data_IF_016911836653
#
_entry.id   IF_016911836653
#
_cell.length_a   1.000
_cell.length_b   1.000
_cell.length_c   1.000
_cell.angle_alpha   90.00
_cell.angle_beta   90.00
_cell.angle_gamma   90.00
#
_symmetry.space_group_name_H-M   'P 1'
#
loop_
_entity.id
_entity.type
_entity.pdbx_description
1 polymer ?
#
# COMPACT_ATOMS: atom_id res chain seq x y z
N UNK A 1 -52.88 -16.70 -6.89
CA UNK A 1 -52.45 -17.27 -7.94
C UNK A 1 -50.98 -16.78 -7.37
N UNK A 2 -50.08 -17.49 -7.02
CA UNK A 2 -48.83 -17.18 -6.37
C UNK A 2 -48.17 -16.81 -7.57
N UNK A 3 -47.49 -15.52 -7.51
CA UNK A 3 -46.17 -14.96 -8.36
C UNK A 3 -45.34 -15.94 -8.36
N UNK A 4 -44.47 -17.04 -8.52
CA UNK A 4 -43.03 -17.62 -8.34
C UNK A 4 -42.20 -16.19 -8.93
N UNK A 5 -42.29 -15.73 -8.49
CA UNK A 5 -40.99 -14.69 -8.69
C UNK A 5 -39.87 -15.22 -7.84
N UNK A 6 -38.51 -15.68 -8.74
CA UNK A 6 -37.50 -16.11 -8.43
C UNK A 6 -36.77 -15.07 -7.17
N UNK A 7 -36.63 -14.71 -6.30
CA UNK A 7 -36.30 -14.13 -5.31
C UNK A 7 -34.77 -14.12 -5.39
N UNK A 8 -33.79 -13.09 -5.07
CA UNK A 8 -32.56 -12.82 -4.70
C UNK A 8 -32.40 -14.04 -3.66
N UNK A 9 -32.93 -15.30 -3.18
CA UNK A 9 -32.34 -16.02 -2.17
C UNK A 9 -32.96 -17.33 -2.59
N UNK A 10 -32.81 -17.30 -4.59
CA UNK A 10 -32.73 -18.51 -4.79
C UNK A 10 -31.91 -18.81 -5.55
N UNK A 11 -30.40 -17.64 -5.63
CA UNK A 11 -29.48 -17.77 -6.30
C UNK A 11 -28.53 -17.85 -4.83
N UNK A 12 -28.23 -19.19 -4.97
CA UNK A 12 -27.05 -20.41 -3.62
C UNK A 12 -25.49 -19.39 -3.69
N UNK A 13 -25.96 -17.93 -3.84
CA UNK A 13 -24.32 -16.78 -3.43
C UNK A 13 -24.39 -16.68 -1.66
N UNK A 14 -23.39 -17.95 -1.07
CA UNK A 14 -23.14 -17.93 0.25
C UNK A 14 -22.88 -17.16 0.67
N UNK A 15 -22.95 -15.80 1.13
CA UNK A 15 -21.78 -15.15 1.33
C UNK A 15 -20.41 -14.97 2.10
N UNK A 16 -20.71 -16.27 2.94
CA UNK A 16 -19.63 -16.96 3.77
C UNK A 16 -18.65 -17.56 3.23
N UNK A 17 -18.57 -18.32 2.01
CA UNK A 17 -18.37 -18.98 0.86
C UNK A 17 -17.19 -18.21 -0.06
N UNK A 18 -18.10 -16.73 -0.23
CA UNK A 18 -17.53 -16.00 -1.41
C UNK A 18 -16.29 -15.06 -1.01
N UNK A 19 -16.45 -14.51 0.16
CA UNK A 19 -15.21 -13.82 1.17
C UNK A 19 -14.20 -14.61 1.06
N UNK A 20 -14.18 -15.58 1.69
CA UNK A 20 -12.83 -16.56 1.75
C UNK A 20 -11.95 -16.48 0.19
N UNK A 21 -12.99 -16.93 -0.04
CA UNK A 21 -11.93 -16.85 -1.94
C UNK A 21 -11.62 -16.08 -2.32
N UNK A 22 -12.52 -14.56 -1.73
CA UNK A 22 -12.14 -13.57 -2.82
C UNK A 22 -10.53 -12.95 -2.22
N UNK A 23 -10.69 -13.48 -1.02
CA UNK A 23 -9.69 -12.45 0.09
C UNK A 23 -8.42 -13.73 -0.15
N UNK A 24 -8.29 -15.04 -0.56
CA UNK A 24 -7.51 -15.42 -0.97
C UNK A 24 -6.35 -15.42 -2.13
N UNK A 25 -7.59 -14.90 -3.23
CA UNK A 25 -6.65 -14.68 -4.40
C UNK A 25 -6.53 -13.59 -4.60
N UNK A 26 -7.04 -12.47 -3.66
CA UNK A 26 -6.29 -11.10 -3.65
C UNK A 26 -4.98 -11.12 -3.32
N UNK A 27 -4.60 -11.99 -2.30
CA UNK A 27 -3.50 -12.14 -1.39
C UNK A 27 -2.05 -12.95 -2.66
N UNK A 28 -2.87 -14.05 -3.34
CA UNK A 28 -1.94 -14.68 -4.09
C UNK A 28 -1.30 -13.70 -5.59
N UNK A 29 -1.93 -12.78 -5.86
CA UNK A 29 -1.93 -11.62 -6.59
C UNK A 29 -1.35 -10.30 -6.38
N UNK A 30 -1.18 -9.65 -5.30
CA UNK A 30 -0.37 -9.24 -4.28
C UNK A 30 1.38 -9.28 -4.46
N UNK A 31 2.19 -8.88 -5.60
CA UNK A 31 3.46 -8.93 -4.98
C UNK A 31 4.46 -8.58 -3.88
N UNK A 32 3.51 -7.05 -3.43
CA UNK A 32 3.90 -6.34 -1.89
C UNK A 32 3.66 -7.16 -0.99
N UNK A 33 2.24 -7.95 -0.97
CA UNK A 33 2.06 -9.05 0.22
C UNK A 33 2.78 -10.07 -0.01
N UNK A 34 3.54 -10.74 -0.60
CA UNK A 34 4.54 -11.51 -0.80
C UNK A 34 6.27 -11.66 -0.36
N UNK A 35 6.27 -10.32 -0.58
CA UNK A 35 7.52 -9.66 -0.52
C UNK A 35 7.92 -9.25 1.17
N UNK A 36 7.13 -9.30 2.04
CA UNK A 36 7.19 -8.77 3.54
C UNK A 36 7.07 -7.58 3.94
N UNK A 37 7.50 -6.55 2.87
CA UNK A 37 7.18 -5.23 3.32
C UNK A 37 5.93 -4.85 3.70
N UNK A 38 4.89 -5.43 3.29
CA UNK A 38 3.63 -5.36 4.01
C UNK A 38 3.49 -6.27 5.06
N UNK A 39 3.05 -6.16 6.69
CA UNK A 39 2.66 -6.97 7.58
C UNK A 39 1.60 -6.30 7.99
N UNK A 40 0.57 -7.95 8.39
CA UNK A 40 -0.68 -7.48 9.70
C UNK A 40 0.32 -7.35 10.69
N UNK A 41 -0.36 -5.79 11.40
CA UNK A 41 -0.18 -5.14 12.25
C UNK A 41 -1.11 -5.13 13.71
N UNK A 42 -1.04 -6.45 14.44
CA UNK A 42 -2.30 -6.32 15.69
C UNK A 42 -2.62 -5.09 16.13
N UNK A 43 -1.72 -3.97 16.30
CA UNK A 43 -1.70 -2.26 16.69
C UNK A 43 -2.75 -1.44 16.00
N UNK A 44 -2.45 -1.90 14.21
CA UNK A 44 -3.67 -1.38 13.72
C UNK A 44 -5.16 -2.19 13.65
N UNK A 45 -5.71 -2.69 14.68
CA UNK A 45 -7.18 -2.75 14.59
C UNK A 45 -8.11 -2.26 14.54
N UNK A 46 -9.01 -2.50 14.12
CA UNK A 46 -9.47 -1.56 13.71
C UNK A 46 -10.66 -1.69 14.99
N UNK A 47 -11.15 -0.56 15.56
CA UNK A 47 -12.13 -0.75 16.85
C UNK A 47 -13.32 -0.93 16.66
N UNK A 48 -13.82 -2.32 17.15
CA UNK A 48 -15.14 -2.97 16.92
C UNK A 48 -16.04 -1.97 17.47
N UNK A 49 -16.00 -0.39 17.89
CA UNK A 49 -16.81 0.61 18.36
C UNK A 49 -16.64 1.70 17.62
N UNK A 50 -16.16 1.37 16.11
CA UNK A 50 -16.10 2.59 15.22
C UNK A 50 -14.85 3.40 15.33
N UNK A 51 -14.45 4.69 14.26
CA UNK A 51 -13.71 5.94 14.07
C UNK A 51 -12.83 5.52 13.06
N UNK A 52 -12.02 6.61 12.68
CA UNK A 52 -11.73 6.30 11.44
C UNK A 52 -10.31 6.78 11.45
N UNK A 53 -9.90 6.60 12.82
CA UNK A 53 -8.43 7.23 12.90
C UNK A 53 -8.14 5.88 13.81
N UNK A 54 -6.60 4.89 13.76
CA UNK A 54 -6.42 4.05 14.79
C UNK A 54 -4.91 5.12 15.44
N UNK A 55 -5.13 5.51 16.90
CA UNK A 55 -3.87 6.11 17.73
C UNK A 55 -3.26 4.73 17.77
N UNK A 56 -1.76 5.15 17.39
CA UNK A 56 -0.74 3.87 17.76
C UNK A 56 0.32 4.93 19.04
N UNK A 57 0.27 5.35 20.35
CA UNK A 57 1.15 5.84 21.10
C UNK A 57 2.42 5.14 21.26
N UNK A 58 3.95 5.95 21.20
CA UNK A 58 4.79 5.32 21.29
C UNK A 58 5.87 6.34 22.36
N UNK A 59 7.00 5.76 22.93
CA UNK A 59 7.70 6.73 23.63
C UNK A 59 8.72 6.68 22.46
N UNK A 60 9.44 8.38 22.46
CA UNK A 60 10.29 8.65 22.36
C UNK A 60 11.57 8.79 22.89
N UNK A 61 12.62 8.37 21.83
CA UNK A 61 14.08 7.74 22.42
C UNK A 61 14.54 9.29 23.27
N UNK A 62 15.49 8.40 24.48
CA UNK A 62 16.56 9.32 24.62
C UNK A 62 17.26 10.38 24.32
N UNK A 63 17.04 11.49 24.64
CA UNK A 63 18.08 12.51 24.09
C UNK A 63 19.11 13.21 24.90
N UNK A 64 19.98 13.77 23.94
CA UNK A 64 20.99 14.51 25.38
C UNK A 64 22.28 13.53 25.45
N UNK A 65 23.10 14.34 25.73
CA UNK A 65 24.43 13.78 26.22
C UNK A 65 24.60 13.20 27.92
N UNK A 66 25.92 12.28 28.03
CA UNK A 66 26.28 11.89 29.11
C UNK A 66 26.88 13.31 30.01
N UNK A 67 25.91 12.50 31.58
CA UNK A 67 26.48 14.38 32.40
C UNK A 67 27.96 13.46 33.04
N UNK A 68 28.70 14.21 33.21
CA UNK A 68 29.94 14.18 34.08
C UNK A 68 29.36 13.72 35.38
N UNK A 69 30.01 12.86 36.46
CA UNK A 69 29.91 12.61 37.63
C UNK A 69 30.98 13.80 38.23
N UNK A 70 30.58 15.07 38.58
CA UNK A 70 31.58 15.36 39.55
C UNK A 70 30.85 15.41 41.03
N UNK A 71 31.51 16.15 41.87
CA UNK A 71 31.01 16.30 43.12
C UNK A 71 30.71 17.75 43.88
N UNK A 72 30.64 18.45 42.68
CA UNK A 72 30.64 19.97 42.92
C UNK A 72 29.37 20.63 42.18
N UNK A 73 29.08 19.31 41.02
CA UNK A 73 27.35 19.94 40.27
C UNK A 73 26.69 18.88 40.11
N UNK A 74 25.76 19.50 40.42
CA UNK A 74 24.21 18.81 40.63
C UNK A 74 23.61 17.95 38.74
N UNK A 75 23.24 16.96 38.92
CA UNK A 75 23.08 16.32 37.45
C UNK A 75 21.41 16.57 37.30
N UNK A 76 21.81 17.10 36.04
CA UNK A 76 20.79 17.51 35.47
C UNK A 76 19.61 16.61 35.18
N UNK A 77 17.61 16.47 35.65
CA UNK A 77 16.65 15.62 35.01
C UNK A 77 16.66 15.63 33.83
N UNK A 78 16.81 14.78 32.86
CA UNK A 78 16.18 14.93 31.62
C UNK A 78 14.83 14.46 31.49
N UNK A 79 13.93 14.56 30.41
CA UNK A 79 12.29 14.65 30.62
C UNK A 79 12.35 13.55 29.38
N UNK A 80 11.42 12.30 29.44
CA UNK A 80 11.28 11.86 28.36
C UNK A 80 10.29 11.80 27.72
N UNK A 81 9.77 11.87 26.68
CA UNK A 81 8.58 12.20 26.17
C UNK A 81 7.35 11.17 25.28
N UNK A 82 6.68 11.05 25.09
CA UNK A 82 5.93 10.06 24.12
C UNK A 82 5.31 11.11 22.59
N UNK A 83 5.24 10.04 22.13
CA UNK A 83 5.03 10.66 20.58
C UNK A 83 3.72 9.52 20.25
N UNK A 84 2.72 10.04 19.40
CA UNK A 84 1.47 9.45 18.77
C UNK A 84 1.71 9.29 17.01
N UNK A 85 1.73 8.32 16.67
CA UNK A 85 1.33 7.87 15.62
C UNK A 85 0.51 7.47 15.06
N UNK A 86 -0.54 8.26 13.85
CA UNK A 86 -1.81 7.92 13.54
C UNK A 86 -1.58 7.21 12.22
N UNK A 87 -2.84 6.32 11.97
CA UNK A 87 -3.61 5.41 10.47
C UNK A 87 -4.53 5.89 10.75
N UNK A 88 -4.99 5.64 9.25
CA UNK A 88 -6.24 6.24 8.74
C UNK A 88 -6.87 5.03 8.15
N UNK A 89 -8.19 4.93 8.40
CA UNK A 89 -9.36 3.95 8.01
C UNK A 89 -9.63 4.15 6.61
N UNK A 90 -9.96 3.30 5.94
CA UNK A 90 -9.54 3.37 4.43
C UNK A 90 -11.31 2.34 4.00
N UNK A 91 -12.24 3.06 3.88
CA UNK A 91 -13.55 2.38 3.38
C UNK A 91 -14.08 2.09 1.98
N UNK A 92 -13.90 1.29 1.23
CA UNK A 92 -14.05 0.87 -0.03
C UNK A 92 -15.09 0.50 -0.31
N UNK A 93 -15.56 0.69 -1.90
CA UNK A 93 -16.72 -0.30 -2.04
C UNK A 93 -16.51 -0.76 -3.76
N UNK A 94 -17.07 -1.73 -4.23
CA UNK A 94 -17.05 -1.80 -5.42
C UNK A 94 -18.50 -2.37 -5.44
N UNK A 95 -18.94 -1.66 -6.81
CA UNK A 95 -20.55 -2.02 -7.30
C UNK A 95 -20.24 -2.60 -8.54
N UNK A 96 -20.97 -3.48 -9.12
CA UNK A 96 -21.19 -3.93 -10.38
C UNK A 96 -22.56 -4.75 -10.52
N UNK A 97 -23.20 -4.83 -11.56
CA UNK A 97 -24.61 -5.20 -12.20
C UNK A 97 -24.38 -5.40 -13.42
N UNK A 98 -25.59 -6.80 -13.49
CA UNK A 98 -25.64 -6.97 -14.85
C UNK A 98 -27.20 -7.18 -15.20
N UNK A 99 -28.24 -6.74 -16.36
CA UNK A 99 -29.41 -6.94 -16.75
C UNK A 99 -29.41 -8.78 -16.77
N UNK A 100 -31.00 -8.76 -16.67
CA UNK A 100 -31.47 -10.33 -16.65
C UNK A 100 -31.24 -10.51 -18.33
N UNK A 101 -31.58 -9.46 -19.20
CA UNK A 101 -31.28 -9.63 -20.86
C UNK A 101 -29.99 -9.83 -21.18
N UNK A 102 -29.12 -9.52 -20.71
CA UNK A 102 -27.52 -9.85 -21.30
C UNK A 102 -27.16 -11.10 -20.17
N UNK A 103 -28.07 -11.48 -19.04
CA UNK A 103 -27.48 -12.60 -18.93
C UNK A 103 -28.31 -14.07 -19.64
N UNK A 104 -29.09 -13.57 -20.13
CA UNK A 104 -29.85 -14.64 -20.94
C UNK A 104 -29.28 -14.77 -22.52
N UNK A 105 -28.79 -13.40 -22.94
CA UNK A 105 -28.04 -13.38 -24.02
C UNK A 105 -26.88 -14.24 -24.38
N UNK A 106 -26.20 -13.77 -23.25
CA UNK A 106 -24.70 -14.36 -23.26
C UNK A 106 -24.30 -15.77 -22.49
N UNK A 107 -26.01 -16.29 -22.08
CA UNK A 107 -25.73 -17.97 -21.98
C UNK A 107 -24.52 -18.28 -20.50
N UNK A 108 -24.51 -17.78 -19.69
CA UNK A 108 -23.83 -17.79 -18.91
C UNK A 108 -23.72 -16.89 -17.61
N UNK A 109 -23.32 -17.23 -16.47
CA UNK A 109 -24.11 -16.36 -15.36
C UNK A 109 -22.90 -15.54 -15.26
N UNK A 110 -23.15 -14.17 -15.64
CA UNK A 110 -21.93 -13.58 -14.91
C UNK A 110 -21.76 -12.97 -13.62
N UNK A 111 -22.50 -13.46 -13.12
CA UNK A 111 -22.52 -12.85 -11.15
C UNK A 111 -20.93 -13.94 -10.78
N UNK A 112 -21.00 -15.37 -11.23
CA UNK A 112 -19.57 -16.60 -11.12
C UNK A 112 -18.76 -16.01 -11.77
N UNK A 113 -18.71 -15.07 -13.17
CA UNK A 113 -17.51 -14.48 -13.22
C UNK A 113 -17.36 -13.37 -12.44
N UNK A 114 -18.12 -12.30 -12.49
CA UNK A 114 -17.33 -11.31 -11.20
C UNK A 114 -16.72 -11.72 -10.13
N UNK A 115 -17.13 -12.80 -9.55
CA UNK A 115 -15.91 -13.04 -8.30
C UNK A 115 -14.68 -13.05 -8.72
N UNK A 116 -14.38 -13.81 -9.61
CA UNK A 116 -12.82 -14.07 -9.99
C UNK A 116 -12.40 -12.73 -10.68
N UNK A 117 -13.28 -11.89 -11.13
CA UNK A 117 -13.10 -10.51 -11.67
C UNK A 117 -12.76 -9.70 -10.58
N UNK A 118 -13.27 -9.47 -9.16
CA UNK A 118 -13.56 -8.73 -8.34
C UNK A 118 -12.55 -9.18 -7.51
N UNK A 119 -11.37 -10.38 -7.20
CA UNK A 119 -10.50 -10.54 -6.66
C UNK A 119 -9.53 -9.85 -6.97
N UNK A 120 -9.47 -9.39 -8.68
CA UNK A 120 -8.42 -8.98 -9.70
C UNK A 120 -8.09 -7.83 -9.63
N UNK A 121 -9.66 -7.09 -9.52
CA UNK A 121 -10.10 -5.52 -9.15
C UNK A 121 -9.49 -5.19 -7.98
N UNK A 122 -9.97 -5.97 -6.62
CA UNK A 122 -9.61 -5.52 -5.37
C UNK A 122 -7.83 -5.61 -5.21
N UNK A 123 -7.30 -6.71 -5.76
CA UNK A 123 -5.80 -6.85 -5.65
C UNK A 123 -5.10 -5.21 -6.66
N UNK A 124 -5.63 -4.70 -7.22
CA UNK A 124 -5.09 -3.43 -8.03
C UNK A 124 -5.66 -2.42 -7.25
N UNK A 125 -6.78 -2.16 -6.90
CA UNK A 125 -7.17 -0.93 -6.02
C UNK A 125 -6.42 -1.14 -5.02
N UNK A 126 -6.29 -1.97 -4.39
CA UNK A 126 -5.69 -2.34 -3.23
C UNK A 126 -3.61 -1.59 -3.36
N UNK A 127 -2.94 -1.90 -4.74
CA UNK A 127 -2.21 -1.92 -5.22
C UNK A 127 -1.94 -0.44 -5.52
N UNK A 128 -2.97 0.28 -6.08
CA UNK A 128 -3.15 1.76 -6.45
C UNK A 128 -3.07 2.71 -5.30
N UNK A 129 -4.17 2.06 -4.11
CA UNK A 129 -3.87 2.91 -3.07
C UNK A 129 -2.28 2.97 -2.34
N UNK A 130 -1.80 1.40 -2.44
CA UNK A 130 -0.47 2.08 -1.44
C UNK A 130 0.29 2.86 -2.41
N UNK A 131 0.40 2.97 -3.69
CA UNK A 131 1.42 4.25 -4.57
C UNK A 131 0.71 5.56 -3.88
N UNK A 132 -0.61 5.22 -4.27
CA UNK A 132 -0.83 7.39 -3.38
C UNK A 132 -0.31 7.42 -2.10
N UNK A 133 -0.62 6.48 -1.00
CA UNK A 133 -0.07 6.52 0.33
C UNK A 133 1.48 6.85 0.51
N UNK A 134 2.18 6.06 -0.28
CA UNK A 134 3.53 6.64 -0.22
C UNK A 134 4.10 7.48 -0.90
N UNK A 135 3.57 7.84 -1.60
CA UNK A 135 3.85 9.46 -2.73
C UNK A 135 3.24 10.27 -1.90
N UNK A 136 2.28 10.19 -1.20
CA UNK A 136 1.67 11.38 0.13
C UNK A 136 2.80 11.21 1.25
N UNK A 137 3.08 10.58 1.53
CA UNK A 137 3.48 10.21 2.94
C UNK A 137 4.76 10.03 2.82
N UNK A 138 6.04 9.88 1.74
CA UNK A 138 7.25 10.08 1.46
C UNK A 138 7.99 11.47 1.00
N UNK A 139 6.65 12.49 0.59
CA UNK A 139 6.92 13.76 0.67
C UNK A 139 7.06 14.55 1.88
N UNK A 140 6.87 14.67 3.04
CA UNK A 140 7.07 14.90 4.19
C UNK A 140 8.44 14.37 4.72
N UNK A 141 9.23 13.09 4.45
CA UNK A 141 10.28 12.70 4.71
C UNK A 141 11.74 12.63 3.93
N UNK A 142 11.88 14.48 3.81
CA UNK A 142 12.98 14.66 3.11
C UNK A 142 14.38 13.87 3.05
N UNK A 143 14.72 13.51 3.99
CA UNK A 143 15.89 13.23 4.00
C UNK A 143 16.06 11.18 3.92
N UNK A 144 15.02 10.72 3.37
CA UNK A 144 14.98 9.48 3.16
C UNK A 144 14.93 9.15 1.16
N UNK A 145 14.89 10.94 1.01
CA UNK A 145 14.48 11.00 -0.42
C UNK A 145 15.68 11.30 -1.32
N UNK A 146 16.18 10.68 -2.28
CA UNK A 146 17.14 11.07 -3.34
C UNK A 146 16.72 11.14 -4.71
N UNK A 147 16.80 12.36 -5.05
CA UNK A 147 16.57 12.81 -5.70
C UNK A 147 17.66 13.20 -7.20
N UNK A 148 17.74 12.57 -8.18
CA UNK A 148 18.86 12.87 -9.31
C UNK A 148 18.32 13.20 -10.36
N UNK A 149 17.00 13.11 -11.00
CA UNK A 149 16.48 13.34 -11.97
C UNK A 149 16.37 14.89 -12.26
N UNK A 150 16.64 15.76 -11.55
CA UNK A 150 17.51 16.84 -12.26
C UNK A 150 18.76 17.50 -12.40
N UNK A 151 19.64 16.57 -12.24
CA UNK A 151 20.83 16.36 -12.89
C UNK A 151 20.78 16.31 -14.63
N UNK A 152 22.00 16.71 -14.97
CA UNK A 152 22.31 16.96 -16.35
C UNK A 152 22.57 15.58 -16.79
N UNK A 153 22.58 15.03 -18.00
CA UNK A 153 23.16 14.03 -19.09
C UNK A 153 22.74 12.72 -18.02
N UNK A 154 23.84 11.81 -18.23
CA UNK A 154 24.11 10.43 -17.21
C UNK A 154 23.60 10.77 -16.20
N UNK A 155 24.10 11.71 -15.24
CA UNK A 155 24.00 11.49 -13.88
C UNK A 155 22.76 11.69 -13.57
N UNK A 156 21.38 12.08 -14.09
CA UNK A 156 20.05 11.74 -14.24
C UNK A 156 19.49 10.35 -13.76
N UNK A 157 20.04 9.42 -14.89
CA UNK A 157 19.76 7.79 -15.16
C UNK A 157 19.93 7.24 -13.90
N UNK A 158 19.57 6.38 -14.12
CA UNK A 158 19.55 5.26 -12.63
C UNK A 158 20.34 4.30 -13.30
N UNK A 159 21.38 4.45 -12.04
CA UNK A 159 22.61 3.43 -12.21
C UNK A 159 23.20 2.68 -10.84
N UNK A 160 23.78 1.88 -10.57
CA UNK A 160 24.18 0.82 -9.54
C UNK A 160 25.01 2.00 -8.72
N UNK A 161 25.26 2.85 -8.92
CA UNK A 161 26.17 3.82 -7.91
C UNK A 161 25.36 4.64 -7.37
N UNK A 162 24.65 5.60 -7.92
CA UNK A 162 23.17 6.20 -7.73
C UNK A 162 22.56 5.35 -6.63
N UNK A 163 22.18 4.15 -6.80
CA UNK A 163 21.14 3.08 -6.15
C UNK A 163 22.03 2.72 -5.05
N UNK A 164 23.55 2.93 -4.92
CA UNK A 164 24.33 2.59 -3.15
C UNK A 164 24.13 4.46 -2.38
N UNK A 165 23.54 5.38 -3.42
CA UNK A 165 23.87 6.09 -2.87
C UNK A 165 21.83 6.82 -2.20
N UNK A 166 21.23 5.86 -2.91
CA UNK A 166 19.79 5.78 -2.22
C UNK A 166 19.81 4.67 -1.25
N UNK A 167 20.30 3.99 -1.12
CA UNK A 167 20.54 2.98 0.08
C UNK A 167 21.33 3.45 1.37
N UNK A 168 22.30 4.62 1.32
CA UNK A 168 23.18 5.56 2.24
C UNK A 168 22.24 6.33 2.33
N UNK A 169 20.99 6.83 2.10
CA UNK A 169 20.03 7.51 2.72
C UNK A 169 19.59 6.78 4.31
N UNK A 170 19.49 5.76 4.76
CA UNK A 170 19.31 5.50 5.72
C UNK A 170 20.40 5.05 6.77
N UNK A 171 21.40 5.43 6.25
CA UNK A 171 22.99 5.46 7.40
C UNK A 171 23.23 4.17 7.75
N UNK A 172 23.37 4.20 8.71
CA UNK A 172 24.01 2.49 9.50
C UNK A 172 22.65 1.66 9.10
N UNK A 173 21.50 2.24 9.18
CA UNK A 173 20.16 1.32 8.66
C UNK A 173 19.70 0.81 7.76
N UNK A 174 21.28 0.54 6.56
CA UNK A 174 20.61 0.25 4.98
C UNK A 174 20.37 -1.03 4.88
N UNK A 175 20.82 -1.99 6.09
CA UNK A 175 21.01 -3.41 5.65
C UNK A 175 19.78 -3.76 5.67
N UNK A 176 18.76 -2.98 6.19
CA UNK A 176 17.09 -2.94 6.62
C UNK A 176 16.24 -3.26 5.42
N UNK A 177 16.83 -2.58 4.64
CA UNK A 177 16.03 -2.59 3.07
C UNK A 177 16.42 -4.33 2.66
N UNK A 178 14.89 -4.43 2.42
CA UNK A 178 14.62 -6.06 1.67
C UNK A 178 14.68 -5.92 0.23
N UNK A 179 13.31 -5.05 0.08
CA UNK A 179 12.57 -4.93 -1.03
C UNK A 179 12.99 -3.80 -2.02
N UNK A 180 13.19 -4.02 -2.93
CA UNK A 180 12.63 -2.47 -3.90
C UNK A 180 11.83 -2.57 -4.91
N UNK A 181 11.06 -1.85 -5.24
CA UNK A 181 9.54 -1.70 -5.91
C UNK A 181 9.82 -0.44 -7.09
N UNK A 182 9.65 -0.96 -8.20
CA UNK A 182 9.69 -0.14 -9.77
C UNK A 182 9.01 -0.05 -10.64
N UNK A 183 8.92 0.73 -11.66
CA UNK A 183 8.37 0.49 -12.97
C UNK A 183 8.97 -0.46 -13.80
N UNK A 184 8.02 -1.41 -14.97
CA UNK A 184 9.31 -2.32 -15.29
C UNK A 184 10.16 -1.58 -16.39
N UNK A 185 9.68 -0.30 -16.90
CA UNK A 185 10.48 -0.08 -17.71
C UNK A 185 12.43 0.56 -17.26
N UNK A 186 12.32 0.58 -15.52
CA UNK A 186 13.33 0.70 -15.09
C UNK A 186 14.34 -0.76 -14.65
N UNK A 187 13.46 -1.78 -14.56
CA UNK A 187 13.59 -3.05 -14.41
C UNK A 187 14.49 -3.81 -15.82
N UNK A 188 13.40 -3.11 -16.78
CA UNK A 188 14.16 -3.54 -18.58
C UNK A 188 15.56 -2.71 -18.73
N UNK A 189 15.76 -1.73 -18.06
CA UNK A 189 16.98 -1.24 -17.92
C UNK A 189 18.65 -1.63 -17.40
N UNK A 190 17.82 -1.98 -15.92
CA UNK A 190 18.75 -2.85 -15.15
C UNK A 190 19.00 -4.40 -15.64
N UNK A 191 17.98 -4.92 -16.58
CA UNK A 191 18.28 -6.37 -17.11
C UNK A 191 19.37 -6.21 -18.41
N UNK A 192 18.93 -5.27 -18.95
CA UNK A 192 20.09 -4.93 -20.00
C UNK A 192 21.64 -4.90 -19.92
N UNK A 193 21.55 -4.16 -18.36
CA UNK A 193 22.69 -4.03 -17.93
C UNK A 193 23.18 -5.68 -17.17
N UNK A 194 22.41 -6.49 -17.27
CA UNK A 194 22.54 -7.85 -16.95
C UNK A 194 23.19 -7.86 -14.89
N UNK A 195 22.45 -7.28 -14.50
CA UNK A 195 22.56 -6.70 -13.27
C UNK A 195 21.08 -7.40 -12.02
N UNK A 196 20.55 -8.37 -12.80
CA UNK A 196 19.32 -8.84 -12.18
C UNK A 196 19.55 -9.78 -11.94
N UNK A 197 19.67 -10.47 -10.82
CA UNK A 197 19.96 -12.42 -10.39
C UNK A 197 18.60 -12.69 -10.04
N UNK A 198 18.51 -13.76 -10.96
CA UNK A 198 17.15 -14.57 -11.16
C UNK A 198 17.03 -15.87 -10.02
N UNK A 199 16.39 -15.63 -8.79
CA UNK A 199 16.63 -16.38 -8.12
C UNK A 199 15.26 -18.00 -8.30
N UNK A 200 15.96 -18.94 -8.26
CA UNK A 200 14.96 -20.55 -8.75
C UNK A 200 14.76 -21.41 -8.00
N UNK A 201 14.11 -21.74 -7.77
CA UNK A 201 14.31 -23.29 -7.05
C UNK A 201 14.68 -24.27 -7.57
N UNK A 202 14.45 -25.63 -6.50
CA UNK A 202 15.59 -26.68 -7.24
C UNK A 202 15.09 -27.51 -8.62
N UNK A 203 13.66 -26.99 -9.13
CA UNK A 203 13.34 -27.14 -10.10
C UNK A 203 13.49 -26.29 -11.50
N UNK A 204 14.28 -25.26 -11.40
CA UNK A 204 15.10 -24.02 -12.04
C UNK A 204 13.84 -23.48 -12.47
N UNK A 205 12.52 -23.58 -11.73
CA UNK A 205 11.20 -22.24 -11.38
C UNK A 205 12.07 -21.15 -10.95
N UNK A 206 11.28 -19.76 -11.94
CA UNK A 206 11.79 -18.27 -10.97
C UNK A 206 11.07 -18.16 -9.89
N UNK A 207 11.31 -17.71 -8.81
CA UNK A 207 11.12 -17.76 -7.45
C UNK A 207 10.64 -16.30 -7.13
N UNK A 208 11.48 -15.54 -7.64
CA UNK A 208 11.85 -14.09 -7.80
C UNK A 208 12.79 -13.42 -8.15
N UNK A 209 13.07 -12.24 -8.74
CA UNK A 209 14.00 -11.49 -9.01
C UNK A 209 14.99 -10.93 -8.24
N UNK A 210 16.12 -10.26 -7.84
CA UNK A 210 17.08 -9.95 -7.06
C UNK A 210 18.10 -8.88 -7.53
N UNK A 211 18.43 -7.71 -7.05
CA UNK A 211 19.08 -6.19 -7.73
C UNK A 211 19.55 -5.93 -6.02
N UNK A 212 21.15 -6.06 -6.13
CA UNK A 212 22.19 -5.97 -5.03
C UNK A 212 21.74 -6.61 -3.92
N UNK A 213 21.17 -7.81 -3.73
CA UNK A 213 20.58 -8.13 -2.50
C UNK A 213 19.25 -7.89 -1.93
N UNK A 214 18.47 -7.25 -3.20
CA UNK A 214 17.10 -6.84 -2.60
C UNK A 214 16.50 -7.40 -3.67
N UNK A 215 14.98 -7.90 -3.35
CA UNK A 215 13.80 -8.54 -4.15
C UNK A 215 13.15 -7.22 -4.75
N UNK A 216 13.32 -7.57 -5.84
CA UNK A 216 12.86 -6.98 -7.25
C UNK A 216 11.15 -6.91 -6.90
N UNK A 217 10.50 -5.78 -7.05
CA UNK A 217 8.85 -5.88 -7.63
C UNK A 217 8.75 -5.08 -8.29
N UNK A 218 7.97 -5.44 -9.47
CA UNK A 218 7.65 -4.66 -10.67
C UNK A 218 6.28 -4.23 -10.68
N UNK A 219 6.08 -3.11 -10.74
CA UNK A 219 4.86 -2.12 -10.93
C UNK A 219 4.44 -1.37 -11.37
N UNK A 220 3.59 -1.66 -13.13
CA UNK A 220 3.81 -0.46 -13.79
C UNK A 220 2.68 0.59 -13.04
N UNK A 221 2.49 0.51 -12.31
CA UNK A 221 1.46 1.72 -11.16
C UNK A 221 2.25 2.45 -10.56
N UNK A 222 3.52 2.37 -10.60
CA UNK A 222 4.47 3.40 -9.96
C UNK A 222 4.45 4.97 -10.64
N UNK A 223 4.98 5.69 -9.92
CA UNK A 223 4.66 6.93 -9.95
C UNK A 223 5.55 7.62 -11.18
N UNK A 224 5.33 7.97 -12.67
CA UNK A 224 6.06 8.35 -13.57
C UNK A 224 5.48 9.65 -14.45
N UNK A 225 6.74 10.61 -13.54
CA UNK A 225 6.01 12.47 -14.22
C UNK A 225 6.96 13.02 -14.99
N UNK A 226 6.90 13.20 -16.66
CA UNK A 226 7.49 14.20 -17.37
C UNK A 226 9.32 13.54 -17.70
N UNK A 227 8.99 11.77 -17.91
CA UNK A 227 10.09 11.11 -17.77
C UNK A 227 11.21 10.50 -16.44
N UNK A 228 10.47 11.29 -15.17
CA UNK A 228 11.00 10.90 -13.91
C UNK A 228 10.61 9.92 -13.61
N UNK A 229 11.01 8.89 -12.78
CA UNK A 229 10.48 7.41 -12.84
C UNK A 229 10.78 7.35 -11.14
N UNK A 230 9.57 7.02 -10.31
CA UNK A 230 9.86 6.76 -8.68
C UNK A 230 10.37 5.61 -8.46
N UNK A 231 11.39 4.70 -7.81
CA UNK A 231 11.67 3.53 -7.19
C UNK A 231 11.72 3.41 -5.45
N UNK A 232 10.79 2.91 -4.91
CA UNK A 232 10.68 2.62 -3.78
C UNK A 232 11.74 1.68 -2.97
N UNK A 233 12.46 1.83 -2.09
CA UNK A 233 13.04 0.73 -1.33
C UNK A 233 12.20 0.79 0.22
N UNK A 234 12.47 -0.79 0.49
CA UNK A 234 11.50 -1.20 1.38
C UNK A 234 12.18 -1.81 2.58
N UNK A 235 12.03 -1.85 3.88
CA UNK A 235 12.54 -2.81 4.79
C UNK A 235 11.50 -3.83 5.44
N UNK A 236 11.55 -4.80 6.07
CA UNK A 236 10.60 -5.41 6.43
C UNK A 236 9.95 -4.95 7.77
N UNK A 237 8.39 -5.06 6.97
CA UNK A 237 7.21 -4.12 7.54
C UNK A 237 7.02 -2.92 7.56
N UNK A 238 7.73 -2.08 6.94
CA UNK A 238 7.84 -1.10 6.40
C UNK A 238 6.21 -0.17 6.30
N UNK A 239 5.25 -1.29 6.21
CA UNK A 239 4.29 -0.66 5.96
C UNK A 239 2.78 -1.79 6.89
N UNK A 240 2.14 -1.33 7.33
CA UNK A 240 1.32 -2.04 8.43
C UNK A 240 -0.29 -1.74 7.73
N UNK A 241 -0.39 -3.45 7.80
CA UNK A 241 -1.71 -3.44 7.48
C UNK A 241 -2.75 -4.28 8.37
N UNK A 242 -4.27 -3.82 8.46
CA UNK A 242 -5.59 -4.22 9.30
C UNK A 242 -6.61 -3.91 8.37
N UNK A 243 -6.99 -5.33 8.60
CA UNK A 243 -8.41 -5.37 8.11
C UNK A 243 -9.38 -5.46 8.83
N UNK A 244 -10.88 -4.61 8.28
CA UNK A 244 -11.85 -4.38 9.50
C UNK A 244 -12.85 -5.05 9.07
N UNK A 245 -13.74 -5.50 9.31
CA UNK A 245 -14.95 -6.52 9.18
C UNK A 245 -16.59 -5.28 8.68
N UNK A 246 -16.77 -4.69 7.62
CA UNK A 246 -17.36 -4.01 7.52
C UNK A 246 -18.96 -4.61 7.88
N UNK A 247 -20.60 -4.04 8.40
CA UNK A 247 -21.49 -4.47 9.24
C UNK A 247 -21.89 -5.95 8.09
N UNK A 248 -21.73 -5.40 6.44
CA UNK A 248 -22.23 -6.11 5.74
C UNK A 248 -21.25 -6.46 4.19
N UNK A 249 -20.27 -6.90 4.32
CA UNK A 249 -19.37 -7.32 3.37
C UNK A 249 -19.34 -7.44 2.21
N UNK A 250 -20.42 -8.24 1.70
CA UNK A 250 -20.91 -8.58 0.15
C UNK A 250 -22.15 -8.84 0.59
N UNK A 251 -23.16 -7.94 -0.35
CA UNK A 251 -24.42 -7.63 -0.37
C UNK A 251 -24.70 -8.19 -2.26
N UNK A 252 -25.68 -8.61 -2.35
CA UNK A 252 -26.67 -8.96 -3.69
C UNK A 252 -27.76 -7.80 -3.56
N UNK A 253 -27.96 -7.14 -4.60
CA UNK A 253 -29.67 -6.35 -4.32
C UNK A 253 -30.07 -6.20 -5.95
N UNK A 254 -31.45 -6.67 -6.17
CA UNK A 254 -32.11 -7.01 -7.13
C UNK A 254 -32.84 -5.21 -7.51
N UNK A 255 -32.98 -4.85 -8.62
CA UNK A 255 -34.20 -3.59 -9.16
C UNK A 255 -35.04 -4.52 -10.36
N UNK A 256 -36.04 -5.08 -10.13
CA UNK A 256 -36.73 -5.80 -11.13
C UNK A 256 -37.47 -4.71 -11.98
N UNK A 257 -38.06 -3.57 -11.81
CA UNK A 257 -38.39 -2.41 -12.48
C UNK A 257 -37.55 -1.88 -13.36
N UNK A 258 -36.07 -1.65 -13.34
CA UNK A 258 -35.14 -0.99 -13.62
C UNK A 258 -34.37 -2.03 -15.19
N UNK A 259 -34.32 -1.42 -16.37
CA UNK A 259 -33.85 -2.01 -17.56
C UNK A 259 -34.26 -3.72 -18.14
N UNK A 260 -35.92 -3.97 -17.50
CA UNK A 260 -36.05 -5.05 -17.55
C UNK A 260 -35.66 -6.15 -16.54
N UNK A 261 -35.01 -5.72 -15.27
CA UNK A 261 -34.60 -6.34 -13.92
C UNK A 261 -32.75 -6.14 -14.84
N UNK A 262 -32.91 -6.06 -13.13
CA UNK A 262 -31.30 -5.40 -12.65
C UNK A 262 -30.89 -6.04 -11.83
N UNK A 263 -29.42 -6.86 -11.43
CA UNK A 263 -28.86 -7.07 -9.96
C UNK A 263 -27.49 -6.75 -9.88
N UNK A 264 -27.41 -6.22 -8.95
CA UNK A 264 -26.35 -5.70 -8.40
C UNK A 264 -25.43 -5.84 -7.20
N UNK A 265 -23.94 -6.94 -7.50
CA UNK A 265 -23.19 -7.25 -6.27
C UNK A 265 -22.67 -6.33 -5.98
N UNK A 266 -22.63 -5.99 -4.66
CA UNK A 266 -21.76 -5.29 -4.10
C UNK A 266 -20.70 -5.60 -2.65
N UNK A 267 -19.55 -5.24 -3.19
CA UNK A 267 -18.76 -5.75 -2.12
C UNK A 267 -17.64 -4.36 -1.74
N UNK A 268 -18.23 -4.61 -0.22
CA UNK A 268 -17.26 -3.36 0.57
C UNK A 268 -16.15 -3.81 1.46
N UNK A 269 -14.82 -2.88 1.58
CA UNK A 269 -14.02 -3.36 2.27
C UNK A 269 -13.43 -2.22 3.76
N UNK A 270 -13.40 -2.66 4.78
CA UNK A 270 -12.48 -1.39 5.70
C UNK A 270 -11.19 -2.36 5.78
N UNK A 271 -10.13 -1.27 5.59
CA UNK A 271 -9.05 -1.45 6.28
C UNK A 271 -7.63 -0.58 6.13
N UNK A 272 -7.37 -0.51 7.11
CA UNK A 272 -5.87 0.40 7.04
C UNK A 272 -4.26 0.03 6.33
N UNK A 273 -4.03 1.26 6.20
CA UNK A 273 -3.03 0.59 5.31
C UNK A 273 -1.75 2.26 5.27
N UNK A 274 -1.11 1.74 6.29
CA UNK A 274 -0.14 3.08 7.09
C UNK A 274 1.37 2.37 6.59
N UNK A 275 2.00 3.90 6.44
CA UNK A 275 3.78 3.90 6.07
C UNK A 275 3.88 3.93 7.84
N UNK A 276 4.50 3.14 8.31
CA UNK A 276 5.21 2.99 9.53
C UNK A 276 6.05 4.10 9.91
N UNK A 277 5.77 5.28 10.93
CA UNK A 277 6.39 6.40 11.10
C UNK A 277 6.32 7.35 10.66
N UNK A 278 4.88 7.54 9.65
CA UNK A 278 4.71 9.00 8.85
C UNK A 278 3.14 8.87 9.22
N UNK A 279 2.72 9.76 10.09
CA UNK A 279 1.46 9.68 10.60
C UNK A 279 0.47 10.80 9.88
N UNK A 280 -1.16 10.15 10.00
CA UNK A 280 -1.66 10.92 9.07
C UNK A 280 -2.28 12.03 10.34
N UNK A 281 -2.30 13.43 9.53
CA UNK A 281 -2.21 14.26 9.87
C UNK A 281 -3.26 15.53 9.20
N UNK A 282 -4.22 15.19 8.21
CA UNK A 282 -4.88 15.87 8.02
C UNK A 282 -4.71 17.46 8.17
N UNK A 283 -5.11 18.21 7.21
CA UNK A 283 -6.15 19.96 7.18
C UNK A 283 -6.92 19.94 7.39
N UNK A 284 -7.37 21.21 7.74
CA UNK A 284 -8.97 21.21 8.61
C UNK A 284 -9.82 20.69 7.15
N UNK A 285 -10.89 20.06 7.33
CA UNK A 285 -11.65 19.93 6.15
C UNK A 285 -11.28 18.72 5.30
N UNK A 286 -10.40 17.81 5.79
CA UNK A 286 -9.92 16.52 5.31
C UNK A 286 -10.04 15.46 6.17
N UNK A 287 -11.05 14.24 6.00
CA UNK A 287 -11.48 13.85 4.22
C UNK A 287 -13.01 15.17 4.50
N UNK A 288 -13.16 14.91 2.84
CA UNK A 288 -14.14 15.82 2.52
C UNK A 288 -14.95 14.91 2.39
N UNK A 289 -15.11 13.63 2.66
CA UNK A 289 -15.97 12.37 3.01
C UNK A 289 -15.69 11.98 4.67
N UNK A 290 -16.41 10.74 4.78
CA UNK A 290 -16.01 10.33 5.80
C UNK A 290 -14.94 9.29 5.82
N UNK A 291 -14.68 9.44 4.82
CA UNK A 291 -12.83 8.24 4.63
C UNK A 291 -12.20 9.00 3.58
N UNK A 292 -10.82 8.99 3.64
CA UNK A 292 -10.13 9.84 2.39
C UNK A 292 -10.54 9.17 1.00
N UNK A 293 -10.51 10.17 0.30
CA UNK A 293 -10.36 9.39 -1.08
C UNK A 293 -8.68 9.37 -2.09
N UNK A 294 -8.14 8.73 -2.49
CA UNK A 294 -6.95 8.82 -3.49
C UNK A 294 -6.38 9.68 -2.98
N UNK A 295 -6.72 11.06 -3.51
CA UNK A 295 -6.11 12.32 -4.03
C UNK A 295 -5.99 12.98 -2.55
N UNK A 296 -6.54 12.88 -1.35
CA UNK A 296 -6.20 13.47 -0.37
C UNK A 296 -5.38 12.53 0.47
N UNK A 297 -5.22 10.90 -0.06
CA UNK A 297 -3.98 10.27 0.75
C UNK A 297 -2.49 10.86 0.24
N UNK A 298 -2.99 10.89 -1.52
CA UNK A 298 -1.10 11.50 -1.73
C UNK A 298 -1.07 12.79 -1.87
N UNK A 299 -1.81 14.06 -0.79
CA UNK A 299 -1.95 15.02 -1.13
C UNK A 299 -0.84 15.01 0.39
N UNK A 300 0.83 15.58 0.34
CA UNK A 300 1.53 15.34 1.05
C UNK A 300 1.42 16.79 2.36
N UNK A 301 0.35 17.70 2.20
CA UNK A 301 0.10 18.21 3.36
C UNK A 301 -1.01 17.48 4.38
N UNK A 302 -1.14 16.72 4.39
CA UNK A 302 -1.89 15.52 5.26
C UNK A 302 -1.36 14.48 5.94
N UNK A 303 -0.10 14.63 5.95
CA UNK A 303 0.95 13.52 6.90
C UNK A 303 1.92 14.54 7.22
N UNK A 304 2.23 13.89 8.12
CA UNK A 304 3.27 14.38 8.94
C UNK A 304 4.38 13.16 9.38
N UNK A 305 5.67 13.59 9.50
CA UNK A 305 6.79 12.64 10.58
C UNK A 305 6.32 12.46 11.92
N UNK A 306 6.87 10.97 11.99
CA UNK A 306 6.04 10.97 13.65
C UNK A 306 7.53 10.05 14.23
N UNK A 307 7.80 9.18 13.57
CA UNK A 307 9.67 8.39 14.19
C UNK A 307 10.20 9.38 13.03
N UNK A 308 11.75 9.29 13.29
CA UNK A 308 13.06 9.61 13.16
C UNK A 308 13.39 9.16 11.77
N UNK A 309 13.77 9.75 10.90
CA UNK A 309 13.95 9.59 9.11
C UNK A 309 14.78 8.20 8.89
N UNK A 310 15.95 7.80 10.07
CA UNK A 310 16.23 6.53 10.20
C UNK A 310 15.45 5.27 10.33
N UNK A 311 14.37 5.63 11.43
CA UNK A 311 13.23 4.59 12.15
C UNK A 311 12.49 4.20 11.19
N UNK A 312 12.25 5.15 9.57
CA UNK A 312 11.28 5.32 8.30
C UNK A 312 11.87 3.89 7.39
N UNK A 313 11.74 3.21 7.41
CA UNK A 313 12.38 1.90 6.90
C UNK A 313 11.99 1.75 5.51
N UNK A 314 11.57 3.04 4.47
CA UNK A 314 11.19 3.70 3.36
C UNK A 314 12.03 4.59 2.61
N UNK A 315 13.08 4.37 1.71
CA UNK A 315 13.12 5.79 0.95
C UNK A 315 12.78 5.36 -0.52
N UNK A 316 12.60 6.41 -1.18
CA UNK A 316 12.56 7.16 -2.11
C UNK A 316 13.63 7.53 -3.17
N UNK A 317 13.36 6.53 -4.07
CA UNK A 317 14.58 7.61 -5.25
C UNK A 317 14.01 8.03 -6.74
N UNK A 318 14.25 9.03 -7.08
CA UNK A 318 13.89 9.64 -8.24
C UNK A 318 14.48 9.95 -8.92
N UNK A 319 14.83 9.30 -10.48
CA UNK A 319 15.29 9.44 -11.35
C UNK A 319 15.26 9.23 -12.86
N UNK A 320 15.58 9.50 -13.57
CA UNK A 320 15.53 9.22 -15.05
C UNK A 320 16.36 7.72 -15.67
N UNK A 321 15.17 7.05 -16.99
CA UNK A 321 15.50 5.98 -17.50
C UNK A 321 16.55 6.10 -18.79
N UNK A 322 16.32 7.48 -19.44
CA UNK A 322 17.61 8.18 -20.38
C UNK A 322 18.13 9.07 -19.82
N UNK A 323 19.33 9.58 -20.78
CA UNK A 323 19.50 11.29 -20.41
C UNK A 323 18.78 12.12 -20.69
N UNK A 324 18.66 13.14 -20.19
CA UNK A 324 17.89 14.37 -20.36
C UNK A 324 18.82 15.16 -21.68
#
# INVERSE_FOLDING_TARGET
MATLTTTSGDLDVIPEIFLPYMIEKTSEKSEFGASGVIQAMPELQIPPNGGDIVTMPFWQDLTGDDQLLDTSTDLDVAKFTTSVDKAVLHGRALVYGSTDLAAALAGSDPIKALADLYAAKWARAWQKLLIYTLNGAMAVVTDNVLDISGLSGTAAVFDASAFVDANQKMGDCKDKLVAIAMHSAVEALIAKSDQIDYIKDSEGKLLYKEYQGKRVIVDDGMPVSGGVYTTYLFGLGAVGYSEGTPKVPLETSREPLLNGGEEYLISRRHFVLHPRGIKWNPSSGVPAKDVPSNVEVAASGNWAQAYESQNIRIVQFKHRIAAA
#
